data_IF_384661011789
#
_entry.id   IF_384661011789
#
_cell.length_a   1.000
_cell.length_b   1.000
_cell.length_c   1.000
_cell.angle_alpha   90.00
_cell.angle_beta   90.00
_cell.angle_gamma   90.00
#
_symmetry.space_group_name_H-M   'P 1'
#
loop_
_entity.id
_entity.type
_entity.pdbx_description
1 polymer ?
#
# COMPACT_ATOMS: atom_id res chain seq x y z
N UNK A 1 13.18 -22.52 -8.40
CA UNK A 1 13.00 -22.34 -7.28
C UNK A 1 11.44 -21.64 -7.33
N UNK A 2 10.40 -21.92 -6.98
CA UNK A 2 9.24 -21.28 -6.94
C UNK A 2 9.21 -19.48 -5.98
N UNK A 3 9.20 -18.66 -7.17
CA UNK A 3 9.52 -17.07 -6.15
C UNK A 3 8.30 -16.80 -5.17
N UNK A 4 8.60 -16.37 -4.49
CA UNK A 4 7.17 -15.97 -2.89
C UNK A 4 7.12 -14.31 -2.87
N UNK A 5 6.55 -14.46 -3.39
CA UNK A 5 5.51 -12.74 -3.16
C UNK A 5 4.72 -12.96 -2.14
N UNK A 6 4.92 -11.23 -1.44
CA UNK A 6 4.10 -11.16 -0.58
C UNK A 6 3.30 -9.86 -0.94
N UNK A 7 1.96 -9.36 -0.96
CA UNK A 7 1.32 -8.19 -1.55
C UNK A 7 0.68 -7.87 -0.51
N UNK A 8 0.28 -6.68 0.32
CA UNK A 8 -0.83 -5.65 1.03
C UNK A 8 -1.87 -4.93 -0.01
N UNK A 9 -2.97 -5.19 0.38
CA UNK A 9 -4.44 -4.74 -0.42
C UNK A 9 -4.98 -4.33 0.68
N UNK A 10 -6.11 -3.10 0.65
CA UNK A 10 -6.86 -2.30 1.30
C UNK A 10 -8.51 -3.27 1.41
N UNK A 11 -8.39 -3.13 2.85
CA UNK A 11 -9.55 -3.06 3.10
C UNK A 11 -10.36 -1.94 3.76
N UNK A 12 -11.29 -1.59 2.83
CA UNK A 12 -12.23 -0.53 3.05
C UNK A 12 -13.45 -0.33 3.38
N UNK A 13 -14.04 0.26 4.91
CA UNK A 13 -15.10 0.72 5.02
C UNK A 13 -16.50 1.28 4.41
N UNK A 14 -17.71 1.76 4.19
CA UNK A 14 -18.66 1.64 3.61
C UNK A 14 -18.36 3.86 3.33
N UNK A 15 -17.42 3.93 3.97
CA UNK A 15 -17.29 6.01 3.52
C UNK A 15 -16.25 6.07 3.44
N UNK A 16 -15.26 4.53 2.66
CA UNK A 16 -13.91 4.37 1.78
C UNK A 16 -12.89 5.08 2.71
N UNK A 17 -12.71 4.54 3.97
CA UNK A 17 -11.80 4.16 5.31
C UNK A 17 -11.11 3.12 4.95
N UNK A 18 -9.66 3.25 4.74
CA UNK A 18 -8.89 2.44 5.42
C UNK A 18 -9.25 1.57 6.46
N UNK A 19 -10.00 0.24 6.91
CA UNK A 19 -10.52 -0.37 7.75
C UNK A 19 -9.05 -1.45 8.45
N UNK A 20 -7.81 -1.63 7.11
CA UNK A 20 -6.83 -2.38 7.60
C UNK A 20 -6.53 -3.29 6.14
N UNK A 21 -5.43 -4.10 6.20
CA UNK A 21 -4.83 -4.41 4.86
C UNK A 21 -4.92 -6.58 4.88
N UNK A 22 -5.01 -7.03 3.96
CA UNK A 22 -5.09 -7.89 3.66
C UNK A 22 -3.62 -8.55 3.23
N UNK A 23 -2.95 -9.08 3.79
CA UNK A 23 -1.62 -9.71 3.19
C UNK A 23 -1.60 -11.01 2.60
N UNK A 24 -1.28 -11.30 1.62
CA UNK A 24 -1.32 -11.78 0.27
C UNK A 24 -0.40 -12.10 0.36
N UNK A 25 -0.10 -13.93 0.10
CA UNK A 25 1.49 -14.40 0.07
C UNK A 25 0.82 -15.43 -1.21
N UNK A 26 2.25 -15.93 -1.85
CA UNK A 26 2.43 -16.94 -2.88
C UNK A 26 2.61 -18.22 -2.23
N UNK A 27 1.98 -19.30 -2.30
CA UNK A 27 2.19 -20.74 -1.75
C UNK A 27 0.98 -20.93 -0.74
N UNK A 28 0.25 -20.24 -0.59
CA UNK A 28 -1.20 -20.08 0.52
C UNK A 28 -2.15 -21.32 -0.04
N UNK A 29 -2.37 -20.63 -1.38
CA UNK A 29 -3.00 -21.49 -2.35
C UNK A 29 -2.69 -22.81 -2.60
N UNK A 30 -2.21 -23.11 -2.96
CA UNK A 30 -0.95 -24.06 -3.45
C UNK A 30 -0.95 -25.25 -2.05
N UNK A 31 -0.41 -24.75 -1.34
CA UNK A 31 -0.51 -25.39 0.56
C UNK A 31 -2.48 -26.29 0.51
N UNK A 32 -3.04 -25.22 0.09
CA UNK A 32 -4.85 -25.95 0.34
C UNK A 32 -5.31 -26.37 -0.66
N UNK A 33 -4.52 -27.06 -1.80
CA UNK A 33 -4.99 -27.70 -2.83
C UNK A 33 -4.99 -29.14 -2.31
N UNK A 34 -5.91 -29.65 -2.03
CA UNK A 34 -6.05 -31.34 -1.68
C UNK A 34 -5.56 -32.69 -2.39
N UNK A 35 -4.57 -31.84 -3.59
CA UNK A 35 -4.03 -33.16 -3.79
C UNK A 35 -2.50 -33.01 -3.95
N UNK A 36 -1.92 -32.03 -3.54
CA UNK A 36 -0.31 -32.24 -2.81
C UNK A 36 -0.17 -32.50 -1.64
N UNK A 37 -0.39 -33.93 -1.02
CA UNK A 37 -0.24 -33.81 0.28
C UNK A 37 1.45 -34.34 0.99
N UNK A 38 1.86 -33.41 0.78
CA UNK A 38 3.45 -33.34 1.41
C UNK A 38 4.25 -32.64 2.26
N UNK A 39 3.79 -32.82 3.57
CA UNK A 39 3.87 -32.36 5.00
C UNK A 39 5.06 -31.62 4.77
N UNK A 40 6.19 -32.16 4.08
CA UNK A 40 7.32 -31.32 3.70
C UNK A 40 7.78 -30.16 2.93
N UNK A 41 6.66 -29.79 1.88
CA UNK A 41 6.09 -28.62 1.17
C UNK A 41 5.23 -27.78 1.90
N UNK A 42 4.43 -27.75 2.63
CA UNK A 42 3.54 -26.82 3.97
C UNK A 42 4.31 -26.39 4.76
N UNK A 43 5.97 -27.21 5.35
CA UNK A 43 6.74 -27.56 6.47
C UNK A 43 7.77 -26.04 5.57
N UNK A 44 7.90 -26.13 4.58
CA UNK A 44 9.45 -25.38 3.81
C UNK A 44 8.25 -23.85 3.37
N UNK A 45 7.31 -23.77 3.25
CA UNK A 45 6.80 -22.61 2.62
C UNK A 45 6.12 -21.46 4.43
N UNK A 46 6.16 -22.43 4.96
CA UNK A 46 5.89 -21.81 6.47
C UNK A 46 6.98 -21.53 6.76
N UNK A 47 7.89 -21.83 6.75
CA UNK A 47 9.03 -21.54 7.24
C UNK A 47 9.84 -19.89 6.56
N UNK A 48 9.78 -20.12 5.65
CA UNK A 48 10.02 -18.80 4.61
C UNK A 48 9.14 -18.06 4.99
N UNK A 49 8.30 -17.89 5.20
CA UNK A 49 7.14 -17.02 5.35
C UNK A 49 7.14 -16.48 6.78
N UNK A 50 7.96 -17.11 7.51
CA UNK A 50 7.84 -17.04 9.07
C UNK A 50 9.02 -16.20 8.96
N UNK A 51 10.49 -16.69 8.28
CA UNK A 51 11.55 -15.92 8.46
C UNK A 51 11.49 -14.53 7.49
N UNK A 52 10.50 -14.18 7.01
CA UNK A 52 10.50 -12.91 5.56
C UNK A 52 9.23 -12.58 6.96
N UNK A 53 8.50 -12.60 7.53
CA UNK A 53 7.92 -11.92 8.58
C UNK A 53 8.91 -11.18 9.52
N UNK A 54 9.65 -12.24 10.49
CA UNK A 54 10.31 -11.78 11.21
C UNK A 54 11.40 -10.84 11.23
N UNK A 55 12.16 -10.39 9.82
CA UNK A 55 12.62 -9.66 8.96
C UNK A 55 11.75 -7.97 9.14
N UNK A 56 10.53 -8.34 8.60
CA UNK A 56 9.96 -6.81 7.33
C UNK A 56 8.49 -6.83 8.67
N UNK A 57 8.16 -7.44 9.33
CA UNK A 57 6.87 -6.72 10.54
C UNK A 57 7.13 -5.66 10.99
N UNK A 58 8.49 -5.76 11.73
CA UNK A 58 8.88 -4.43 13.01
C UNK A 58 8.58 -3.12 11.83
N UNK A 59 8.96 -2.98 10.42
CA UNK A 59 9.39 -1.73 9.75
C UNK A 59 7.99 -1.69 9.19
N UNK A 60 7.83 -2.12 8.50
CA UNK A 60 6.55 -2.04 7.41
C UNK A 60 4.94 -2.54 7.73
N UNK A 61 4.44 -3.71 8.58
CA UNK A 61 3.52 -3.81 8.92
C UNK A 61 2.76 -2.98 10.44
N UNK A 62 3.54 -2.30 11.50
CA UNK A 62 3.89 -1.87 12.54
C UNK A 62 2.29 -1.18 12.63
N UNK A 63 1.60 -0.40 13.42
CA UNK A 63 0.70 0.34 13.47
C UNK A 63 -0.55 0.32 12.56
N UNK A 64 -0.50 -0.39 11.80
CA UNK A 64 -1.60 -0.99 10.57
C UNK A 64 -2.64 -2.06 11.05
N UNK A 65 -3.84 -2.30 10.71
CA UNK A 65 -4.81 -3.42 11.06
C UNK A 65 -4.41 -4.22 10.09
N UNK A 66 -3.59 -5.83 9.56
CA UNK A 66 -3.13 -6.52 8.79
C UNK A 66 -4.24 -7.53 9.50
N UNK A 67 -4.72 -8.10 7.97
CA UNK A 67 -5.61 -9.55 7.88
C UNK A 67 -4.40 -10.31 7.05
N UNK A 68 -4.53 -11.66 7.81
CA UNK A 68 -2.88 -12.75 7.62
C UNK A 68 -4.21 -13.74 7.72
N UNK A 69 -3.96 -14.91 6.95
CA UNK A 69 -4.78 -16.29 6.67
C UNK A 69 -3.78 -17.40 7.25
N UNK A 70 -3.98 -17.62 8.22
CA UNK A 70 -2.52 -18.87 8.90
C UNK A 70 -2.98 -19.63 8.83
N UNK A 71 -1.75 -20.85 8.38
CA UNK A 71 -2.00 -22.32 8.00
C UNK A 71 -2.03 -23.29 9.94
N UNK A 72 -2.41 -23.90 9.69
CA UNK A 72 -2.06 -24.99 10.85
C UNK A 72 -0.54 -24.84 11.21
N UNK A 73 0.54 -25.24 10.68
CA UNK A 73 1.78 -24.77 10.79
C UNK A 73 1.90 -23.75 11.61
N UNK A 74 1.87 -22.70 10.39
CA UNK A 74 2.14 -20.91 10.91
C UNK A 74 1.56 -20.78 12.76
N UNK A 75 0.46 -21.32 12.99
CA UNK A 75 0.14 -21.24 14.15
C UNK A 75 0.96 -22.03 14.97
N UNK A 76 1.49 -23.48 14.96
CA UNK A 76 2.50 -24.05 15.62
C UNK A 76 3.34 -23.10 15.61
N UNK A 77 4.32 -22.69 14.79
CA UNK A 77 5.60 -21.94 14.93
C UNK A 77 4.98 -20.74 15.92
N UNK A 78 3.95 -19.83 16.34
CA UNK A 78 4.11 -18.74 16.90
C UNK A 78 4.30 -18.18 16.17
N UNK A 79 3.76 -17.80 14.59
CA UNK A 79 4.11 -16.50 13.88
C UNK A 79 2.70 -15.00 14.53
N UNK A 80 1.90 -15.55 15.00
CA UNK A 80 1.30 -14.43 15.45
C UNK A 80 2.06 -13.19 16.15
N UNK A 81 2.66 -14.25 17.45
CA UNK A 81 3.63 -13.49 18.11
C UNK A 81 4.41 -12.40 17.56
N UNK A 82 4.74 -12.24 16.06
CA UNK A 82 5.51 -11.35 15.24
C UNK A 82 4.73 -10.05 15.34
N UNK A 83 4.08 -10.57 15.72
CA UNK A 83 2.85 -8.90 15.57
C UNK A 83 2.16 -8.46 16.89
N UNK A 84 2.32 -7.12 16.96
CA UNK A 84 1.37 -6.68 17.61
C UNK A 84 0.18 -7.09 17.57
N UNK A 85 -0.41 -7.40 18.89
CA UNK A 85 -2.24 -8.12 18.99
C UNK A 85 -3.31 -6.52 18.80
N UNK A 86 -2.52 -5.33 18.18
CA UNK A 86 -3.67 -4.50 17.25
C UNK A 86 -3.22 -3.97 16.33
N UNK A 87 -2.49 -4.94 15.54
CA UNK A 87 -1.74 -4.63 14.26
C UNK A 87 -2.06 -6.29 13.77
N UNK A 88 -2.80 -6.93 14.09
CA UNK A 88 -3.12 -8.44 13.51
C UNK A 88 -4.69 -8.83 13.70
N UNK A 89 -5.10 -9.27 12.55
CA UNK A 89 -6.44 -10.48 12.99
C UNK A 89 -5.94 -11.87 12.02
N UNK A 90 -5.57 -12.58 12.70
CA UNK A 90 -5.36 -13.90 12.58
C UNK A 90 -6.52 -14.27 11.91
N UNK A 91 -6.60 -14.66 10.25
CA UNK A 91 -7.48 -15.24 9.41
C UNK A 91 -7.59 -16.84 9.79
N UNK A 92 -8.89 -17.50 9.65
CA UNK A 92 -8.71 -19.06 9.81
C UNK A 92 -9.75 -19.37 8.36
N UNK A 93 -9.38 -20.39 7.92
CA UNK A 93 -10.08 -21.43 6.77
C UNK A 93 -10.50 -22.31 7.01
N UNK A 94 -11.14 -23.11 6.34
CA UNK A 94 -11.55 -24.43 6.57
C UNK A 94 -11.01 -25.58 6.80
N UNK A 95 -9.10 -25.36 6.20
CA UNK A 95 -8.18 -26.22 6.92
C UNK A 95 -7.83 -25.92 8.24
N UNK A 96 -8.06 -25.31 8.73
CA UNK A 96 -7.88 -24.74 10.04
C UNK A 96 -8.65 -25.14 11.11
N UNK A 97 -9.81 -25.03 10.52
CA UNK A 97 -11.60 -25.48 11.48
C UNK A 97 -11.46 -26.56 11.58
N UNK A 98 -11.03 -27.61 10.18
CA UNK A 98 -11.42 -29.34 10.86
C UNK A 98 -10.42 -29.52 11.36
N UNK A 99 -9.54 -29.13 11.82
CA UNK A 99 -8.62 -29.90 12.63
C UNK A 99 -8.39 -29.37 14.04
N UNK A 100 -8.98 -29.96 15.34
CA UNK A 100 -8.99 -29.80 16.51
C UNK A 100 -7.85 -29.49 17.26
N UNK A 101 -6.72 -29.73 17.10
CA UNK A 101 -5.41 -28.82 17.84
C UNK A 101 -5.49 -27.48 16.87
N UNK A 102 -5.34 -26.94 16.15
CA UNK A 102 -5.06 -25.68 15.52
C UNK A 102 -6.41 -25.23 16.02
N UNK A 103 -7.39 -25.40 15.57
CA UNK A 103 -8.88 -24.32 16.71
C UNK A 103 -8.47 -24.22 17.77
N UNK A 104 -7.37 -25.57 19.08
CA UNK A 104 -7.43 -25.30 19.88
C UNK A 104 -6.45 -24.18 20.10
N UNK A 105 -5.77 -24.03 19.41
CA UNK A 105 -4.22 -22.79 19.39
C UNK A 105 -4.86 -21.38 19.05
N UNK A 106 -5.90 -21.66 18.03
CA UNK A 106 -6.57 -20.42 17.70
C UNK A 106 -7.70 -19.47 18.89
N UNK A 107 -8.30 -20.81 19.89
CA UNK A 107 -9.19 -20.30 21.00
C UNK A 107 -7.63 -19.49 21.91
N UNK A 108 -6.33 -20.57 22.17
CA UNK A 108 -5.43 -19.70 22.42
C UNK A 108 -5.01 -18.39 22.28
N UNK A 109 -5.21 -18.09 21.12
CA UNK A 109 -4.39 -16.81 20.45
C UNK A 109 -5.81 -15.87 20.74
N UNK A 110 -7.15 -16.09 20.49
CA UNK A 110 -8.10 -15.10 21.15
C UNK A 110 -8.25 -14.87 22.47
N UNK A 111 -7.98 -16.10 23.24
CA UNK A 111 -7.50 -15.49 24.68
C UNK A 111 -6.55 -14.37 25.08
N UNK A 112 -5.67 -14.50 24.23
CA UNK A 112 -4.31 -14.13 24.39
C UNK A 112 -4.67 -12.37 24.12
N UNK A 113 -5.55 -12.44 23.39
CA UNK A 113 -6.43 -11.02 22.89
C UNK A 113 -6.22 -10.83 21.41
N UNK A 114 -5.61 -11.54 20.35
CA UNK A 114 -5.68 -11.62 19.16
C UNK A 114 -7.20 -11.31 18.26
N UNK A 115 -7.37 -10.29 17.50
CA UNK A 115 -8.89 -10.77 16.81
C UNK A 115 -8.41 -11.89 15.62
N UNK A 116 -9.78 -12.58 15.58
CA UNK A 116 -9.87 -13.83 14.52
C UNK A 116 -10.97 -13.45 13.69
N UNK A 117 -10.47 -13.80 12.46
CA UNK A 117 -11.49 -14.02 11.25
C UNK A 117 -11.62 -15.20 10.84
N UNK A 118 -12.91 -15.19 10.15
CA UNK A 118 -13.16 -16.43 9.33
C UNK A 118 -13.01 -16.12 7.84
N UNK A 119 -12.26 -16.47 6.91
CA UNK A 119 -12.32 -16.78 5.65
C UNK A 119 -13.49 -17.38 5.07
N UNK A 120 -14.43 -17.41 3.85
CA UNK A 120 -15.31 -18.25 3.31
C UNK A 120 -16.26 -18.70 4.44
N UNK A 121 -16.49 -17.86 5.34
CA UNK A 121 -17.66 -18.40 6.07
C UNK A 121 -18.98 -19.36 5.56
N UNK A 122 -19.22 -20.11 6.12
CA UNK A 122 -20.42 -21.04 6.02
C UNK A 122 -21.55 -21.42 7.56
N UNK A 123 -22.90 -20.97 6.49
CA UNK A 123 -23.78 -21.73 7.89
C UNK A 123 -23.48 -23.23 8.04
N UNK A 124 -22.55 -23.65 8.85
CA UNK A 124 -22.59 -25.19 9.04
C UNK A 124 -22.72 -25.23 10.72
N UNK A 125 -22.78 -25.85 11.10
CA UNK A 125 -22.72 -26.22 12.23
C UNK A 125 -21.44 -26.35 13.32
N UNK A 126 -20.26 -26.72 12.24
CA UNK A 126 -18.60 -26.35 12.61
C UNK A 126 -18.37 -24.59 12.70
N UNK A 127 -19.21 -23.59 11.80
CA UNK A 127 -18.74 -22.05 11.94
C UNK A 127 -19.40 -21.86 12.53
N UNK A 128 -20.94 -22.28 13.21
CA UNK A 128 -21.55 -21.61 13.74
C UNK A 128 -21.36 -21.49 15.33
N UNK A 129 -19.95 -22.67 15.38
CA UNK A 129 -19.98 -22.73 16.84
C UNK A 129 -18.21 -21.69 17.29
N UNK A 130 -17.90 -21.41 16.19
CA UNK A 130 -17.07 -20.03 16.35
C UNK A 130 -17.77 -19.20 16.86
N UNK A 131 -18.72 -18.85 16.61
CA UNK A 131 -19.53 -17.30 16.48
C UNK A 131 -18.97 -16.63 18.09
N UNK A 132 -18.69 -16.79 18.80
CA UNK A 132 -18.46 -16.69 20.27
C UNK A 132 -16.82 -16.06 19.99
N UNK A 133 -15.86 -16.64 19.95
CA UNK A 133 -14.83 -16.62 19.30
C UNK A 133 -14.23 -15.88 18.48
N UNK A 134 -15.04 -15.34 16.96
CA UNK A 134 -14.60 -14.23 16.27
C UNK A 134 -14.93 -12.71 16.16
N UNK A 135 -14.00 -11.98 15.55
CA UNK A 135 -14.61 -10.83 15.76
C UNK A 135 -14.94 -10.44 14.11
N UNK A 136 -14.39 -11.03 13.32
CA UNK A 136 -14.59 -10.66 11.45
C UNK A 136 -15.08 -12.50 10.91
N UNK A 137 -16.28 -11.95 10.07
CA UNK A 137 -16.62 -13.38 8.90
C UNK A 137 -16.34 -12.38 7.69
N UNK A 138 -15.74 -12.83 7.25
CA UNK A 138 -15.49 -12.98 5.39
C UNK A 138 -16.08 -13.48 4.47
N UNK A 139 -16.64 -12.46 3.84
CA UNK A 139 -18.15 -13.79 2.19
C UNK A 139 -17.59 -12.96 1.13
N UNK A 140 -17.35 -14.28 0.22
CA UNK A 140 -16.86 -14.05 -0.75
C UNK A 140 -17.96 -13.71 -1.74
N UNK A 141 -18.20 -12.69 -2.48
CA UNK A 141 -19.29 -11.89 -3.35
C UNK A 141 -19.36 -12.63 -4.76
N UNK A 142 -18.29 -13.22 -5.14
CA UNK A 142 -18.47 -14.05 -6.26
C UNK A 142 -19.34 -15.51 -5.80
N UNK A 143 -19.44 -16.31 -5.21
CA UNK A 143 -19.79 -17.46 -4.78
C UNK A 143 -21.01 -17.14 -3.83
N UNK A 144 -21.35 -16.12 -3.38
CA UNK A 144 -22.53 -15.88 -2.58
C UNK A 144 -23.78 -15.57 -3.43
N UNK A 145 -24.67 -15.83 -2.95
CA UNK A 145 -25.92 -14.99 -3.61
C UNK A 145 -26.44 -14.26 -2.81
N UNK A 146 -27.05 -12.69 -3.06
CA UNK A 146 -27.50 -11.54 -2.75
C UNK A 146 -28.23 -12.40 -1.33
N UNK A 147 -29.00 -13.49 -1.07
CA UNK A 147 -29.65 -13.86 0.16
C UNK A 147 -28.45 -14.62 0.99
N UNK A 148 -27.63 -14.85 0.53
CA UNK A 148 -26.56 -15.57 1.56
C UNK A 148 -25.55 -14.08 2.06
N UNK A 149 -25.30 -13.14 1.04
CA UNK A 149 -24.80 -12.22 1.74
C UNK A 149 -25.73 -11.98 2.92
N UNK A 150 -26.95 -10.87 2.09
CA UNK A 150 -27.70 -10.50 3.14
C UNK A 150 -27.90 -11.41 4.95
N UNK A 151 -28.00 -12.79 4.90
CA UNK A 151 -27.95 -13.88 5.92
C UNK A 151 -27.12 -13.15 6.60
N UNK A 152 -25.75 -13.62 6.17
CA UNK A 152 -24.15 -13.52 6.39
C UNK A 152 -24.26 -11.96 7.18
N UNK A 153 -24.25 -10.67 6.51
CA UNK A 153 -24.21 -9.58 7.33
C UNK A 153 -25.71 -9.76 8.88
N UNK A 154 -26.29 -9.89 8.13
CA UNK A 154 -27.40 -10.07 9.74
C UNK A 154 -27.04 -10.53 10.93
N UNK A 155 -26.87 -11.81 10.73
CA UNK A 155 -26.36 -12.78 11.56
C UNK A 155 -24.87 -12.46 12.69
N UNK A 156 -24.28 -11.67 11.48
CA UNK A 156 -22.83 -11.24 11.96
C UNK A 156 -23.30 -9.83 12.82
N UNK A 157 -24.23 -8.88 12.50
CA UNK A 157 -24.33 -7.63 13.46
C UNK A 157 -25.27 -8.02 14.88
N UNK A 158 -25.86 -9.34 14.22
CA UNK A 158 -26.92 -9.60 15.74
C UNK A 158 -25.69 -10.40 16.93
N UNK A 159 -24.70 -10.70 16.17
CA UNK A 159 -23.74 -11.27 17.73
C UNK A 159 -22.57 -10.05 17.62
N UNK A 160 -22.63 -8.97 17.17
CA UNK A 160 -21.50 -8.22 17.55
C UNK A 160 -20.17 -8.60 16.53
N UNK A 161 -20.52 -9.18 15.59
CA UNK A 161 -19.53 -9.43 14.53
C UNK A 161 -19.29 -8.61 13.31
N UNK A 162 -18.24 -8.01 12.66
CA UNK A 162 -17.96 -7.38 11.35
C UNK A 162 -18.16 -8.25 10.65
N UNK A 163 -18.92 -7.86 9.19
CA UNK A 163 -18.77 -8.80 8.10
C UNK A 163 -18.18 -8.02 7.21
N UNK A 164 -17.09 -8.67 6.29
CA UNK A 164 -16.03 -8.10 5.64
C UNK A 164 -16.50 -8.89 3.63
N UNK A 165 -17.01 -8.35 2.72
CA UNK A 165 -17.22 -8.80 1.74
C UNK A 165 -16.13 -8.81 0.49
N UNK A 166 -15.80 -9.95 0.26
CA UNK A 166 -14.42 -10.00 -0.61
C UNK A 166 -14.71 -10.19 -2.17
N UNK A 167 -13.65 -10.44 -3.03
CA UNK A 167 -13.74 -10.22 -4.18
C UNK A 167 -15.08 -9.34 -5.28
N UNK A 168 -14.91 -8.14 -4.43
CA UNK A 168 -15.92 -6.84 -5.03
C UNK A 168 -14.79 -6.27 -6.00
N UNK A 169 -15.00 -7.16 -7.64
CA UNK A 169 -14.29 -6.62 -8.93
C UNK A 169 -14.90 -5.67 -9.53
N UNK A 170 -15.95 -5.39 -8.93
CA UNK A 170 -17.05 -4.42 -10.36
C UNK A 170 -17.99 -3.64 -9.08
N UNK A 171 -18.21 -2.62 -9.82
CA UNK A 171 -19.35 -1.26 -9.03
C UNK A 171 -20.46 -2.08 -8.84
N UNK A 172 -21.12 -3.25 -9.60
CA UNK A 172 -22.02 -3.78 -9.11
C UNK A 172 -22.20 -4.27 -7.40
N UNK A 173 -21.09 -4.89 -7.32
CA UNK A 173 -20.78 -5.69 -6.54
C UNK A 173 -20.35 -5.18 -5.48
N UNK A 174 -19.69 -3.96 -5.19
CA UNK A 174 -19.71 -2.82 -4.19
C UNK A 174 -20.73 -2.50 -3.65
N UNK A 175 -22.02 -2.02 -4.65
CA UNK A 175 -22.90 -1.19 -3.94
C UNK A 175 -23.94 -2.40 -3.68
N UNK A 176 -23.48 -3.77 -3.83
CA UNK A 176 -24.62 -4.40 -3.11
C UNK A 176 -24.26 -5.05 -1.59
N UNK A 177 -23.02 -4.65 -2.09
CA UNK A 177 -22.46 -5.23 -0.46
C UNK A 177 -22.36 -3.85 0.52
N UNK A 178 -22.18 -2.59 -0.08
CA UNK A 178 -22.67 -1.46 1.02
C UNK A 178 -24.23 -1.34 1.44
N UNK A 179 -24.96 -1.71 0.28
CA UNK A 179 -26.53 -1.62 0.52
C UNK A 179 -26.91 -2.90 1.33
N UNK A 180 -26.14 -3.90 1.92
CA UNK A 180 -26.56 -4.66 2.47
C UNK A 180 -25.93 -4.58 3.89
N UNK A 181 -25.49 -3.63 4.12
CA UNK A 181 -24.39 -3.11 5.17
C UNK A 181 -23.28 -3.81 5.41
N UNK A 182 -22.33 -4.02 4.86
CA UNK A 182 -20.94 -5.06 4.49
C UNK A 182 -19.66 -3.74 6.16
N UNK A 183 -19.57 -3.94 6.83
CA UNK A 183 -18.54 -3.25 7.66
C UNK A 183 -17.36 -3.09 6.84
N UNK A 184 -17.00 -4.02 5.85
CA UNK A 184 -15.69 -3.49 5.23
C UNK A 184 -16.12 -4.01 3.39
N UNK A 185 -15.36 -4.21 2.73
CA UNK A 185 -15.20 -4.23 1.16
C UNK A 185 -13.88 -4.82 0.80
N UNK A 186 -13.41 -6.13 0.05
CA UNK A 186 -11.52 -5.55 -0.55
C UNK A 186 -12.06 -6.64 -1.77
N UNK A 187 -11.06 -5.89 -2.94
CA UNK A 187 -11.36 -6.66 -3.83
C UNK A 187 -10.67 -5.41 -4.96
N UNK A 188 -10.91 -5.86 -6.37
CA UNK A 188 -9.63 -5.37 -7.58
C UNK A 188 -10.83 -3.39 -7.60
N UNK A 189 -12.09 -4.00 -7.80
CA UNK A 189 -12.26 -3.02 -7.86
C UNK A 189 -12.54 -1.72 -6.45
N UNK A 190 -12.47 -2.49 -5.25
CA UNK A 190 -12.21 -1.68 -4.20
C UNK A 190 -11.04 -1.06 -4.06
N UNK A 191 -9.92 -1.55 -4.41
CA UNK A 191 -8.80 -1.11 -4.34
C UNK A 191 -8.28 0.02 -6.02
N UNK A 192 -9.04 -0.13 -7.02
CA UNK A 192 -9.18 0.91 -7.76
C UNK A 192 -9.76 1.82 -8.00
N UNK A 193 -10.85 1.91 -7.70
CA UNK A 193 -12.23 2.62 -7.69
C UNK A 193 -12.26 3.56 -6.40
N UNK A 194 -12.12 3.41 -5.00
CA UNK A 194 -12.85 4.41 -4.13
C UNK A 194 -11.59 5.29 -3.70
N UNK A 195 -10.82 5.53 -4.55
CA UNK A 195 -9.36 6.45 -4.84
C UNK A 195 -9.56 8.07 -5.42
N UNK A 196 -11.32 7.66 -6.06
CA UNK A 196 -11.25 8.77 -7.32
C UNK A 196 -12.37 10.12 -6.93
N UNK A 197 -12.40 10.36 -5.93
CA UNK A 197 -13.89 11.40 -6.11
C UNK A 197 -13.10 12.65 -5.05
N UNK A 198 -11.71 13.03 -5.75
CA UNK A 198 -10.92 14.09 -5.22
C UNK A 198 -11.33 15.06 -6.83
N UNK A 199 -12.38 16.43 -6.11
CA UNK A 199 -12.55 17.36 -7.32
C UNK A 199 -11.29 17.78 -7.64
N UNK A 200 -10.59 17.09 -8.55
CA UNK A 200 -9.17 17.90 -9.29
C UNK A 200 -9.78 19.49 -9.90
N UNK A 201 -9.40 20.44 -8.62
CA UNK A 201 -8.88 21.92 -9.36
C UNK A 201 -8.16 22.26 -10.39
N UNK A 202 -8.81 23.19 -11.50
CA UNK A 202 -8.51 23.09 -12.74
C UNK A 202 -7.09 23.88 -12.95
N UNK A 203 -6.37 23.80 -11.28
CA UNK A 203 -5.06 24.79 -11.50
C UNK A 203 -4.00 23.95 -11.41
N UNK A 204 -3.92 22.28 -11.68
CA UNK A 204 -3.05 21.64 -12.02
C UNK A 204 -2.51 21.20 -13.43
N UNK A 205 -2.93 21.96 -14.24
CA UNK A 205 -2.72 21.42 -15.70
C UNK A 205 -0.98 21.61 -16.20
N UNK A 206 -0.88 22.37 -16.09
CA UNK A 206 0.94 22.85 -17.08
C UNK A 206 1.78 22.70 -16.25
N UNK A 207 2.13 23.34 -15.16
CA UNK A 207 3.33 23.64 -13.97
C UNK A 207 3.80 22.23 -13.32
N UNK A 208 2.65 21.71 -13.01
CA UNK A 208 2.28 20.48 -12.29
C UNK A 208 3.21 19.26 -12.95
N UNK A 209 3.16 19.18 -13.96
CA UNK A 209 3.91 18.03 -15.09
C UNK A 209 5.41 18.83 -15.01
N UNK A 210 5.59 19.59 -15.67
CA UNK A 210 6.68 20.42 -15.99
C UNK A 210 7.63 20.61 -15.23
N UNK A 211 7.47 20.50 -13.91
CA UNK A 211 7.89 20.97 -12.55
C UNK A 211 8.42 19.39 -12.16
N UNK A 212 6.95 18.28 -12.28
CA UNK A 212 7.45 17.00 -11.84
C UNK A 212 8.48 16.28 -12.69
N UNK A 213 8.30 16.89 -14.13
CA UNK A 213 9.62 16.25 -15.00
C UNK A 213 10.81 17.06 -14.60
N UNK A 214 11.01 18.03 -14.54
CA UNK A 214 12.30 18.92 -14.30
C UNK A 214 13.25 18.13 -12.84
N UNK A 215 12.25 17.84 -12.16
CA UNK A 215 12.50 17.36 -10.26
C UNK A 215 13.24 16.18 -10.37
N UNK A 216 12.81 15.39 -11.30
CA UNK A 216 12.76 14.03 -11.28
C UNK A 216 13.69 13.49 -12.62
N UNK A 217 14.70 14.32 -13.42
CA UNK A 217 15.31 14.03 -14.46
C UNK A 217 16.85 13.36 -13.09
N UNK A 218 17.76 12.64 -14.63
CA UNK A 218 19.08 11.70 -13.66
C UNK A 218 19.82 13.34 -12.72
N UNK A 219 19.43 14.56 -13.65
CA UNK A 219 20.34 15.15 -12.92
C UNK A 219 19.45 16.51 -13.38
N UNK A 220 18.98 17.23 -12.48
CA UNK A 220 18.25 17.95 -11.98
C UNK A 220 18.73 19.17 -11.86
N UNK A 221 17.87 20.04 -13.31
CA UNK A 221 18.35 21.48 -13.02
C UNK A 221 17.77 22.62 -12.00
N UNK A 222 18.31 22.97 -11.25
CA UNK A 222 17.52 24.16 -10.09
C UNK A 222 17.32 25.28 -10.53
N UNK A 223 17.81 25.84 -11.10
CA UNK A 223 17.43 27.04 -12.00
C UNK A 223 16.31 26.84 -12.78
N UNK A 224 16.24 25.68 -13.63
CA UNK A 224 14.86 25.52 -14.63
C UNK A 224 13.76 25.22 -13.49
N UNK A 225 13.87 24.43 -12.24
CA UNK A 225 12.87 24.34 -11.19
C UNK A 225 12.88 25.20 -10.53
N UNK A 226 13.36 26.45 -10.66
CA UNK A 226 12.93 27.90 -10.20
C UNK A 226 12.55 28.41 -10.77
N UNK A 227 12.55 28.49 -11.89
CA UNK A 227 11.46 29.53 -13.13
C UNK A 227 10.16 28.84 -13.16
N UNK A 228 10.30 27.80 -12.65
CA UNK A 228 9.03 26.96 -13.32
C UNK A 228 7.80 27.00 -11.68
N UNK A 229 8.31 27.37 -10.64
CA UNK A 229 7.95 27.20 -9.05
C UNK A 229 7.34 28.85 -9.24
N UNK A 230 8.77 29.97 -9.71
CA UNK A 230 8.62 31.19 -9.74
C UNK A 230 7.29 32.29 -10.67
N UNK A 231 6.99 31.24 -11.79
CA UNK A 231 5.91 31.48 -12.84
C UNK A 231 4.69 31.35 -11.93
N UNK A 232 4.67 30.67 -10.78
CA UNK A 232 3.02 30.32 -10.22
C UNK A 232 3.07 30.73 -8.64
N UNK A 233 2.62 31.79 -8.69
CA UNK A 233 2.21 32.44 -7.49
C UNK A 233 1.99 31.51 -6.17
N UNK A 234 1.36 30.63 -6.34
CA UNK A 234 0.75 29.25 -5.28
C UNK A 234 1.91 28.61 -5.25
N UNK A 235 2.52 28.05 -6.10
CA UNK A 235 3.60 27.27 -5.83
C UNK A 235 4.74 27.93 -4.90
N UNK A 236 5.22 29.01 -5.57
CA UNK A 236 5.83 29.72 -4.63
C UNK A 236 5.50 29.89 -3.29
N UNK A 237 4.56 30.53 -2.64
CA UNK A 237 4.06 30.59 -1.24
C UNK A 237 3.84 29.34 -0.79
N UNK A 238 3.56 28.11 -1.35
CA UNK A 238 3.19 27.04 -0.58
C UNK A 238 4.77 26.49 -0.03
N UNK A 239 5.45 26.40 -1.16
CA UNK A 239 6.90 26.02 -1.28
C UNK A 239 7.46 26.92 0.20
N UNK A 240 7.21 28.32 0.22
CA UNK A 240 8.03 29.03 1.13
C UNK A 240 7.25 28.63 2.65
N UNK A 241 5.90 28.32 2.89
CA UNK A 241 5.55 28.20 3.91
C UNK A 241 5.95 27.01 4.88
N UNK A 242 6.05 25.85 3.36
CA UNK A 242 6.72 24.45 4.16
C UNK A 242 8.22 24.54 4.25
N UNK A 243 8.80 24.99 3.85
CA UNK A 243 10.14 24.72 4.14
C UNK A 243 10.26 25.96 5.75
N UNK A 244 9.40 27.43 5.62
CA UNK A 244 9.78 27.83 7.01
C UNK A 244 8.64 27.28 8.22
N UNK A 245 8.06 26.35 8.49
CA UNK A 245 7.71 25.62 9.10
C UNK A 245 8.22 25.19 10.48
N UNK A 246 7.76 24.72 11.66
CA UNK A 246 8.69 24.60 12.39
C UNK A 246 9.65 23.21 12.65
N UNK A 247 9.34 22.66 11.23
CA UNK A 247 9.41 21.41 10.79
C UNK A 247 11.04 20.97 10.41
N UNK A 248 11.59 22.94 9.52
CA UNK A 248 12.92 22.57 9.24
C UNK A 248 13.49 23.46 10.28
N UNK A 249 13.17 23.88 11.47
CA UNK A 249 13.98 24.86 12.45
C UNK A 249 14.84 25.55 12.03
N UNK A 250 14.78 26.19 10.67
CA UNK A 250 15.99 27.02 10.19
C UNK A 250 16.09 28.37 11.61
N UNK A 251 17.47 28.46 11.21
CA UNK A 251 17.99 29.95 12.41
C UNK A 251 17.67 31.15 11.69
N UNK A 252 17.44 31.29 10.33
CA UNK A 252 16.46 32.46 9.36
C UNK A 252 15.78 31.29 8.02
N UNK A 253 14.58 32.36 8.34
CA UNK A 253 13.62 32.17 7.23
C UNK A 253 14.11 31.79 5.54
N UNK A 254 13.65 30.93 5.29
CA UNK A 254 14.10 31.13 3.61
C UNK A 254 12.97 32.05 2.85
N UNK A 255 13.50 33.34 2.24
CA UNK A 255 13.16 34.34 1.63
C UNK A 255 13.10 34.46 0.25
N UNK A 256 14.07 33.18 -0.73
CA UNK A 256 14.14 32.80 -1.90
C UNK A 256 13.33 31.51 -2.07
N UNK A 257 12.78 31.13 -3.58
CA UNK A 257 13.01 29.65 -4.33
C UNK A 257 13.93 28.96 -3.89
N UNK A 258 14.77 29.80 -4.61
CA UNK A 258 16.04 29.09 -4.09
C UNK A 258 16.63 27.93 -3.24
N UNK A 259 16.82 29.03 -1.82
CA UNK A 259 17.02 28.78 -0.70
C UNK A 259 16.04 27.65 -0.12
N UNK A 260 14.48 28.11 -0.54
CA UNK A 260 13.82 26.69 -0.03
C UNK A 260 14.30 25.31 -0.35
N UNK A 261 14.68 25.57 -2.08
CA UNK A 261 14.77 24.16 -2.77
C UNK A 261 16.03 23.65 -2.25
N UNK A 262 16.90 24.31 -1.92
CA UNK A 262 18.29 23.73 -1.46
C UNK A 262 18.05 23.22 0.16
N UNK A 263 17.15 23.78 0.50
CA UNK A 263 17.00 23.57 2.06
C UNK A 263 16.14 22.45 2.08
N UNK A 264 15.04 22.22 1.30
CA UNK A 264 13.72 20.85 1.43
C UNK A 264 14.72 20.17 0.31
N UNK A 265 15.83 19.93 -0.36
CA UNK A 265 16.17 18.90 -0.64
C UNK A 265 15.45 18.54 -2.44
N UNK A 266 16.15 17.74 -3.29
CA UNK A 266 14.99 17.56 -4.58
C UNK A 266 14.39 16.42 -4.27
N UNK A 267 14.66 15.43 -3.15
CA UNK A 267 14.07 14.19 -2.85
C UNK A 267 12.29 14.04 -2.04
N UNK A 268 12.53 15.87 -1.12
CA UNK A 268 11.30 16.35 -0.36
C UNK A 268 10.79 17.04 -1.87
N UNK A 269 11.56 17.79 -2.23
CA UNK A 269 10.50 18.57 -3.27
C UNK A 269 9.62 17.95 -3.88
N UNK A 270 10.23 16.61 -4.86
CA UNK A 270 9.15 15.39 -5.63
C UNK A 270 8.30 15.76 -4.60
N UNK A 271 8.44 15.06 -3.11
CA UNK A 271 6.98 14.66 -2.81
C UNK A 271 6.22 16.15 -2.34
N UNK A 272 6.92 16.76 -2.04
CA UNK A 272 5.61 18.42 -1.67
C UNK A 272 5.04 18.29 -2.98
N UNK A 273 5.44 18.79 -3.82
CA UNK A 273 5.05 18.96 -5.35
C UNK A 273 3.45 17.96 -5.81
N UNK A 274 3.53 16.87 -5.24
CA UNK A 274 2.63 15.94 -5.62
C UNK A 274 1.70 15.53 -4.71
N UNK A 275 1.95 16.32 -3.22
CA UNK A 275 1.05 16.45 -2.50
C UNK A 275 0.16 17.40 -2.84
N UNK A 276 0.80 18.64 -3.41
CA UNK A 276 -0.01 20.06 -3.81
C UNK A 276 -1.02 19.78 -4.87
N UNK A 277 -0.56 18.51 -5.59
CA UNK A 277 -2.11 18.15 -6.42
C UNK A 277 -2.83 17.50 -5.82
N UNK A 278 -3.36 16.90 -4.85
CA UNK A 278 -3.52 15.95 -4.14
C UNK A 278 -4.81 17.07 -3.13
N UNK A 279 -4.00 18.19 -2.53
CA UNK A 279 -4.15 18.74 -1.20
C UNK A 279 -5.37 20.01 -1.89
N UNK A 280 -6.56 20.07 -1.33
CA UNK A 280 -7.35 20.95 -1.31
C UNK A 280 -7.13 22.11 -0.47
N UNK A 281 -7.38 23.53 -0.84
CA UNK A 281 -6.89 25.00 -0.12
C UNK A 281 -7.12 24.70 0.94
N UNK A 282 -7.77 24.16 1.78
CA UNK A 282 -7.84 23.93 3.26
C UNK A 282 -6.95 23.12 3.89
N UNK A 283 -6.14 22.50 3.74
CA UNK A 283 -4.95 21.46 4.09
C UNK A 283 -5.41 20.11 4.84
N UNK A 284 -6.59 19.66 4.73
CA UNK A 284 -7.40 18.32 5.17
C UNK A 284 -7.01 17.39 3.93
N UNK A 285 -6.14 16.35 4.21
CA UNK A 285 -5.95 15.06 3.11
C UNK A 285 -7.55 14.36 3.43
N UNK A 286 -8.59 14.38 2.44
CA UNK A 286 -9.61 13.09 2.60
C UNK A 286 -8.81 12.08 2.66
N UNK A 287 -9.68 10.73 3.44
CA UNK A 287 -9.16 9.91 3.66
C UNK A 287 -8.69 9.03 2.03
N UNK A 288 -9.34 9.16 1.27
CA UNK A 288 -9.27 8.56 -0.03
C UNK A 288 -7.97 9.18 -0.83
N UNK A 289 -7.73 10.41 -0.85
CA UNK A 289 -6.68 10.75 -1.07
C UNK A 289 -5.59 10.25 -0.48
N UNK A 290 -5.29 10.22 0.75
CA UNK A 290 -4.40 9.19 0.76
C UNK A 290 -3.46 8.08 0.48
N UNK A 291 -4.41 7.59 0.51
CA UNK A 291 -4.26 5.68 0.04
C UNK A 291 -3.75 5.62 -1.59
N UNK A 292 -4.61 6.69 -2.20
CA UNK A 292 -4.45 7.23 -3.89
C UNK A 292 -2.93 7.60 -3.36
N UNK A 293 -2.38 8.25 -2.94
CA UNK A 293 -0.96 8.82 -2.97
C UNK A 293 0.28 7.91 -2.71
N UNK A 294 0.04 7.18 -1.84
CA UNK A 294 0.50 5.83 -1.48
C UNK A 294 0.80 4.76 -2.41
N UNK A 295 -0.46 4.52 -3.35
CA UNK A 295 -0.22 3.80 -4.21
C UNK A 295 0.38 4.16 -5.30
N UNK A 296 0.37 6.21 -5.79
CA UNK A 296 1.12 6.32 -6.77
C UNK A 296 2.86 5.98 -6.32
N UNK A 297 3.17 6.57 -5.03
CA UNK A 297 4.19 6.77 -5.04
C UNK A 297 4.70 5.41 -5.02
N UNK A 298 4.44 4.48 -4.56
CA UNK A 298 4.41 2.58 -4.66
C UNK A 298 4.52 2.33 -5.76
N UNK A 299 3.66 2.77 -6.51
CA UNK A 299 4.09 2.14 -8.20
C UNK A 299 5.58 2.58 -8.71
N UNK A 300 5.35 4.20 -8.39
CA UNK A 300 6.04 5.08 -8.78
C UNK A 300 8.04 4.54 -7.83
N UNK A 301 7.93 4.29 -7.14
CA UNK A 301 8.86 3.29 -6.31
C UNK A 301 9.53 2.19 -7.07
N UNK A 302 8.44 1.02 -7.01
CA UNK A 302 8.35 -0.12 -7.83
C UNK A 302 8.97 -0.10 -8.72
N UNK A 303 8.35 0.83 -9.76
CA UNK A 303 8.89 0.77 -11.11
C UNK A 303 10.26 0.96 -11.26
N UNK A 304 10.68 2.29 -10.35
CA UNK A 304 12.02 2.61 -10.34
C UNK A 304 13.23 1.19 -10.07
N UNK A 305 12.79 0.96 -8.89
CA UNK A 305 13.73 0.16 -8.54
C UNK A 305 13.86 -1.21 -9.18
N UNK A 306 12.50 -1.98 -9.67
CA UNK A 306 12.80 -2.92 -10.66
C UNK A 306 13.80 -2.80 -11.78
N UNK A 307 13.73 -1.24 -12.01
CA UNK A 307 15.29 -1.46 -13.36
C UNK A 307 16.70 -1.67 -12.89
N UNK A 308 16.48 -1.43 -11.76
CA UNK A 308 18.35 -1.96 -11.16
C UNK A 308 18.10 -3.48 -11.45
N UNK A 309 17.56 -3.93 -11.85
CA UNK A 309 17.28 -5.98 -12.19
C UNK A 309 17.05 -6.07 -13.52
N UNK A 310 16.01 -4.88 -14.39
CA UNK A 310 15.43 -5.34 -15.24
C UNK A 310 15.76 -5.36 -17.15
N UNK A 311 16.51 -5.63 -17.95
CA UNK A 311 17.47 -5.64 -18.37
C UNK A 311 17.02 -5.31 -20.33
N UNK A 312 18.05 -4.66 -20.82
CA UNK A 312 17.43 -3.74 -21.89
C UNK A 312 16.18 -2.84 -21.96
N UNK A 313 16.53 -2.39 -21.12
CA UNK A 313 15.12 -1.10 -20.71
C UNK A 313 15.52 0.15 -22.05
N UNK A 314 14.67 0.95 -22.46
CA UNK A 314 14.62 1.61 -23.16
C UNK A 314 14.91 3.43 -22.27
N UNK A 315 14.00 3.28 -21.21
CA UNK A 315 14.05 3.93 -20.05
C UNK A 315 15.12 4.00 -19.17
N UNK A 316 15.31 5.31 -18.47
CA UNK A 316 16.29 5.41 -17.26
C UNK A 316 15.16 5.19 -15.89
N UNK A 317 15.59 4.99 -14.55
CA UNK A 317 15.25 4.66 -13.70
C UNK A 317 14.55 5.95 -13.21
N UNK A 318 14.83 7.12 -13.36
CA UNK A 318 14.08 8.23 -13.41
C UNK A 318 12.47 8.16 -14.25
N UNK A 319 12.60 8.18 -15.31
CA UNK A 319 11.59 7.87 -16.37
C UNK A 319 10.34 6.74 -15.79
N UNK A 320 10.62 5.50 -15.66
CA UNK A 320 10.86 4.50 -15.04
C UNK A 320 9.73 5.07 -13.45
N UNK A 321 10.15 5.88 -12.62
CA UNK A 321 9.51 6.51 -11.44
C UNK A 321 8.16 7.61 -11.77
N UNK A 322 8.38 8.11 -12.73
CA UNK A 322 7.43 9.06 -13.71
C UNK A 322 6.50 7.76 -14.18
N UNK A 323 6.69 7.30 -15.11
CA UNK A 323 5.92 5.91 -15.55
C UNK A 323 4.63 5.57 -13.95
N UNK A 324 5.50 4.94 -12.98
CA UNK A 324 4.80 4.86 -12.31
C UNK A 324 3.71 5.74 -11.64
N UNK A 325 4.11 6.98 -11.37
CA UNK A 325 3.55 8.17 -11.16
C UNK A 325 1.88 8.54 -11.75
N UNK A 326 2.40 8.32 -13.04
CA UNK A 326 1.33 9.03 -13.79
C UNK A 326 0.51 8.09 -14.30
N UNK A 327 0.87 6.85 -13.98
CA UNK A 327 -0.07 5.77 -13.93
C UNK A 327 -1.59 6.10 -13.36
N UNK A 328 -1.60 7.13 -12.51
CA UNK A 328 -2.91 7.02 -11.61
C UNK A 328 -3.18 8.65 -11.62
N UNK A 329 -2.90 9.00 -13.15
CA UNK A 329 -3.52 10.45 -13.19
C UNK A 329 -4.95 10.96 -13.67
N UNK A 330 -5.35 9.55 -14.04
CA UNK A 330 -6.55 10.01 -14.61
C UNK A 330 -7.70 9.60 -13.79
N UNK A 331 -7.29 9.43 -11.51
CA UNK A 331 -7.81 9.36 -10.64
C UNK A 331 -8.03 10.69 -10.35
N UNK A 332 -7.17 11.66 -10.41
CA UNK A 332 -6.83 13.20 -10.06
C UNK A 332 -7.25 14.21 -11.18
N UNK A 333 -7.49 13.88 -12.36
CA UNK A 333 -7.56 14.57 -13.27
C UNK A 333 -9.18 14.37 -13.77
N UNK A 334 -10.23 14.74 -14.17
CA UNK A 334 -11.17 14.14 -14.81
C UNK A 334 -11.26 14.22 -16.08
N UNK A 335 -10.18 13.58 -16.75
CA UNK A 335 -9.80 13.56 -18.35
C UNK A 335 -9.43 12.18 -18.65
N UNK A 336 -9.68 11.87 -20.31
CA UNK A 336 -9.07 10.84 -20.31
C UNK A 336 -7.66 10.32 -20.53
N UNK A 337 -7.35 9.50 -19.94
CA UNK A 337 -5.61 9.06 -19.24
C UNK A 337 -4.71 9.72 -21.06
N UNK A 338 -5.24 9.24 -21.84
CA UNK A 338 -4.41 9.56 -23.17
C UNK A 338 -4.59 11.38 -23.41
N UNK A 339 -5.30 12.18 -23.50
CA UNK A 339 -5.88 13.78 -22.99
C UNK A 339 -4.63 14.57 -22.19
N UNK A 340 -4.51 13.39 -21.15
CA UNK A 340 -3.59 13.95 -19.84
C UNK A 340 -1.71 14.13 -20.18
N UNK A 341 -2.04 12.55 -20.96
CA UNK A 341 -0.56 12.43 -21.48
C UNK A 341 0.09 12.85 -22.92
N UNK A 342 -1.22 13.62 -23.64
CA UNK A 342 -0.70 14.13 -24.81
C UNK A 342 0.17 15.41 -24.22
N UNK A 343 -0.04 16.16 -22.85
CA UNK A 343 0.56 17.61 -22.59
C UNK A 343 2.00 17.48 -21.89
N UNK A 344 2.13 15.96 -21.16
CA UNK A 344 3.02 15.23 -20.17
C UNK A 344 4.28 15.33 -21.58
N UNK A 345 5.28 16.18 -20.96
CA UNK A 345 6.50 15.96 -21.64
C UNK A 345 7.44 15.06 -20.90
N UNK A 346 6.60 13.34 -21.53
CA UNK A 346 7.30 11.83 -21.08
C UNK A 346 7.97 11.57 -22.63
N UNK A 347 8.68 10.39 -22.54
CA UNK A 347 8.95 9.71 -23.55
C UNK A 347 7.72 8.91 -23.80
N UNK A 348 7.71 8.64 -25.80
CA UNK A 348 6.96 8.12 -25.99
C UNK A 348 6.36 6.53 -25.79
N UNK A 349 7.52 5.75 -25.42
CA UNK A 349 7.86 4.30 -24.79
C UNK A 349 6.90 4.65 -23.46
N UNK A 350 7.04 5.85 -22.66
CA UNK A 350 6.14 5.89 -21.37
C UNK A 350 4.75 5.81 -21.77
N UNK A 351 4.18 6.50 -22.77
CA UNK A 351 2.54 6.97 -23.12
C UNK A 351 2.35 5.51 -23.62
N UNK A 352 2.76 4.55 -24.27
CA UNK A 352 2.15 3.59 -25.08
C UNK A 352 2.56 2.54 -24.03
N UNK A 353 3.32 2.37 -22.83
CA UNK A 353 3.08 1.90 -21.95
C UNK A 353 1.99 1.86 -20.93
N UNK A 354 1.17 2.95 -21.14
CA UNK A 354 0.53 3.64 -19.96
C UNK A 354 -0.22 3.36 -20.86
N UNK A 355 -0.92 3.97 -21.70
CA UNK A 355 -1.84 3.67 -22.81
C UNK A 355 -2.43 2.49 -23.19
N UNK A 356 -1.05 1.28 -23.41
CA UNK A 356 -1.90 0.66 -24.36
C UNK A 356 -0.69 -1.09 -24.10
N UNK A 357 -0.10 -0.87 -23.24
CA UNK A 357 0.82 -1.98 -22.27
C UNK A 357 1.42 -2.42 -22.89
N UNK A 358 1.90 -1.72 -24.37
CA UNK A 358 3.46 -1.97 -25.15
C UNK A 358 4.47 -2.22 -24.87
N UNK A 359 5.58 -3.23 -25.44
CA UNK A 359 6.60 -2.53 -25.29
C UNK A 359 7.39 -3.28 -23.82
N UNK A 360 8.92 -3.49 -23.83
CA UNK A 360 9.36 -3.53 -22.19
C UNK A 360 8.73 -2.64 -21.12
N UNK A 361 8.58 -1.15 -21.44
CA UNK A 361 7.89 -0.24 -20.50
C UNK A 361 7.03 -1.13 -19.86
N UNK A 362 6.03 -1.28 -21.21
CA UNK A 362 4.39 -1.71 -21.29
C UNK A 362 4.78 -3.06 -20.11
N UNK A 363 5.63 -4.22 -20.56
CA UNK A 363 5.58 -5.63 -19.65
C UNK A 363 5.84 -5.01 -18.12
N UNK A 364 6.79 -3.59 -17.82
CA UNK A 364 7.66 -3.70 -16.48
C UNK A 364 5.91 -3.21 -15.85
N UNK A 365 5.36 -2.05 -16.17
CA UNK A 365 4.23 -1.35 -15.83
C UNK A 365 3.13 -2.70 -15.20
N UNK A 366 2.49 -3.29 -16.35
CA UNK A 366 2.02 -4.44 -16.02
C UNK A 366 2.52 -5.54 -14.99
N UNK A 367 3.55 -5.90 -14.77
CA UNK A 367 4.25 -6.73 -13.91
C UNK A 367 3.97 -5.74 -12.57
N UNK A 368 4.04 -5.12 -12.57
CA UNK A 368 3.57 -3.62 -11.19
C UNK A 368 2.02 -4.11 -10.97
N UNK A 369 1.26 -3.76 -11.86
CA UNK A 369 -0.20 -4.23 -11.64
C UNK A 369 -0.69 -5.26 -11.49
N UNK A 370 0.24 -6.40 -12.18
CA UNK A 370 -0.03 -8.06 -11.58
C UNK A 370 0.29 -8.32 -10.24
N UNK A 371 1.64 -7.57 -10.08
CA UNK A 371 2.27 -7.66 -8.07
C UNK A 371 1.24 -6.88 -7.33
N UNK A 372 0.20 -6.12 -7.46
CA UNK A 372 -1.20 -5.10 -6.71
C UNK A 372 -1.72 -6.57 -6.83
N UNK A 373 -2.11 -7.02 -7.69
CA UNK A 373 -3.63 -7.79 -7.94
C UNK A 373 -3.16 -9.68 -7.77
N UNK A 374 -2.02 -9.57 -7.37
CA UNK A 374 -1.92 -10.54 -6.80
C UNK A 374 -1.66 -12.03 -7.64
N UNK A 375 -1.43 -11.28 -9.17
CA UNK A 375 -1.79 -12.37 -10.23
C UNK A 375 -0.34 -12.93 -10.34
N UNK A 376 -0.46 -14.31 -9.45
CA UNK A 376 1.13 -14.72 -9.36
C UNK A 376 1.62 -15.47 -10.51
N UNK A 377 1.30 -16.08 -11.45
CA UNK A 377 1.39 -16.90 -12.68
C UNK A 377 2.00 -15.76 -13.71
N UNK A 378 1.29 -14.36 -13.53
CA UNK A 378 1.52 -13.63 -14.75
C UNK A 378 2.61 -12.75 -14.22
N UNK A 379 2.68 -12.55 -12.51
CA UNK A 379 4.33 -11.91 -12.51
C UNK A 379 5.72 -12.88 -12.54
N UNK A 380 5.03 -14.39 -12.70
CA UNK A 380 6.50 -15.13 -12.91
C UNK A 380 7.04 -14.98 -14.15
N UNK A 381 6.07 -14.46 -15.47
CA UNK A 381 5.91 -14.77 -16.98
C UNK A 381 6.87 -13.84 -17.16
N UNK A 382 6.43 -12.07 -16.71
CA UNK A 382 6.29 -11.16 -16.93
C UNK A 382 8.23 -10.43 -16.53
N UNK A 383 8.72 -10.99 -15.34
CA UNK A 383 9.42 -11.42 -14.16
C UNK A 383 10.67 -12.03 -15.16
N UNK A 384 10.37 -13.08 -16.04
CA UNK A 384 11.18 -13.90 -17.14
C UNK A 384 11.78 -13.13 -17.91
N UNK A 385 10.37 -12.49 -18.52
CA UNK A 385 10.50 -11.63 -19.88
C UNK A 385 11.68 -10.37 -19.76
N UNK A 386 11.68 -9.83 -18.40
CA UNK A 386 12.68 -8.52 -17.83
C UNK A 386 13.51 -9.14 -17.78
N UNK A 387 13.50 -10.57 -17.28
CA UNK A 387 15.41 -10.44 -16.86
C UNK A 387 15.44 -10.63 -15.60
N UNK A 388 14.02 -10.45 -14.78
CA UNK A 388 14.54 -9.85 -13.21
C UNK A 388 14.23 -11.07 -12.28
N UNK A 389 15.22 -11.46 -11.58
CA UNK A 389 15.31 -12.61 -10.88
C UNK A 389 14.18 -12.48 -9.73
N UNK A 390 13.35 -13.69 -9.44
CA UNK A 390 12.38 -13.87 -8.72
C UNK A 390 12.48 -13.31 -7.46
N UNK A 391 13.24 -13.63 -6.66
CA UNK A 391 13.81 -13.80 -5.26
C UNK A 391 14.15 -12.30 -4.36
N UNK A 392 14.31 -11.25 -6.72
CA UNK A 392 14.27 -9.68 -5.86
C UNK A 392 12.72 -9.32 -5.62
N UNK A 393 12.21 -9.27 -6.18
CA UNK A 393 10.65 -8.76 -6.44
C UNK A 393 10.26 -8.68 -5.21
N UNK A 394 10.10 -9.59 -3.89
CA UNK A 394 9.72 -9.26 -2.56
C UNK A 394 10.47 -8.60 -2.04
N UNK A 395 11.72 -8.59 -1.85
CA UNK A 395 12.35 -8.01 -1.72
C UNK A 395 12.43 -6.03 -1.85
N UNK A 396 12.41 -6.08 -3.38
CA UNK A 396 12.20 -4.47 -3.64
C UNK A 396 10.65 -4.13 -3.63
N UNK A 397 9.71 -4.89 -3.28
CA UNK A 397 8.33 -4.15 -2.85
C UNK A 397 8.35 -4.03 -1.42
N UNK A 398 9.32 -4.60 -0.76
CA UNK A 398 9.24 -4.19 1.41
C UNK A 398 10.21 -2.83 1.25
N UNK A 399 10.82 -2.55 0.53
CA UNK A 399 11.62 -1.29 0.10
C UNK A 399 11.04 -0.63 0.08
N UNK A 400 10.10 -0.46 -1.10
CA UNK A 400 9.26 0.46 -1.88
C UNK A 400 8.38 1.24 -0.51
N UNK A 401 7.42 -0.14 0.11
CA UNK A 401 6.40 -0.43 1.27
C UNK A 401 7.54 0.90 2.41
N UNK A 402 8.37 0.03 2.97
CA UNK A 402 9.35 0.89 3.79
C UNK A 402 9.47 2.29 3.45
N UNK A 403 9.79 2.91 2.32
CA UNK A 403 10.10 4.29 1.57
C UNK A 403 9.05 5.38 1.68
N UNK A 404 7.60 4.59 1.16
CA UNK A 404 6.71 5.05 1.38
C UNK A 404 6.23 5.39 2.36
N UNK A 405 6.17 4.47 3.75
CA UNK A 405 5.22 4.78 4.93
C UNK A 405 6.46 5.56 5.61
N UNK A 406 8.00 5.11 5.34
CA UNK A 406 8.58 6.61 6.04
C UNK A 406 8.37 7.99 5.37
N UNK A 407 8.32 8.44 4.31
CA UNK A 407 7.63 9.54 3.76
C UNK A 407 6.27 9.59 4.03
N UNK A 408 5.55 9.41 4.02
CA UNK A 408 3.72 9.34 4.38
C UNK A 408 4.35 9.68 6.36
N UNK A 409 4.83 9.31 6.95
CA UNK A 409 5.06 9.80 8.40
C UNK A 409 5.49 11.12 8.29
N UNK A 410 6.84 11.19 7.63
CA UNK A 410 7.27 12.74 7.67
C UNK A 410 6.32 13.65 6.98
N UNK A 411 5.49 13.49 5.71
CA UNK A 411 4.43 14.48 5.79
C UNK A 411 3.62 14.55 6.23
N UNK A 412 2.67 13.87 7.47
CA UNK A 412 1.39 13.68 7.87
C UNK A 412 2.12 14.46 9.43
N UNK A 413 3.08 13.58 9.51
CA UNK A 413 3.36 14.29 11.45
C UNK A 413 4.97 14.66 10.99
N UNK A 414 4.48 15.62 10.95
CA UNK A 414 6.08 16.70 10.86
C UNK A 414 6.68 17.32 12.21
N UNK A 415 5.94 17.44 13.31
CA UNK A 415 5.96 17.49 14.88
C UNK A 415 6.77 16.29 15.88
N UNK A 416 6.49 15.37 15.29
CA UNK A 416 6.70 14.32 16.58
C UNK A 416 8.36 13.57 16.29
N UNK A 417 8.59 13.70 15.40
CA UNK A 417 10.42 13.25 15.39
C UNK A 417 10.93 14.47 16.21
N UNK A 418 10.75 15.81 15.96
CA UNK A 418 12.13 16.64 16.53
C UNK A 418 11.91 16.93 18.29
N UNK A 419 10.91 15.96 18.76
CA UNK A 419 11.06 15.99 20.11
C UNK A 419 11.95 14.85 20.37
N UNK A 420 12.11 13.79 19.72
CA UNK A 420 12.25 12.87 19.92
C UNK A 420 13.92 12.59 19.69
N UNK A 421 14.99 13.65 19.49
CA UNK A 421 16.15 13.99 19.27
C UNK A 421 16.51 14.96 20.50
N UNK A 422 15.78 15.80 20.62
CA UNK A 422 15.73 16.96 21.31
C UNK A 422 16.20 16.09 22.85
N UNK A 423 15.48 15.27 23.55
CA UNK A 423 15.89 14.34 24.56
C UNK A 423 16.70 13.60 25.03
N UNK A 424 17.36 12.88 23.55
CA UNK A 424 18.74 12.02 23.56
C UNK A 424 19.91 13.28 23.47
N UNK A 425 19.68 14.62 23.11
CA UNK A 425 20.68 15.63 23.05
C UNK A 425 20.83 16.18 24.72
N UNK A 426 19.65 15.94 25.58
CA UNK A 426 19.76 17.40 26.90
C UNK A 426 19.59 16.13 28.20
N UNK A 427 19.47 14.43 27.77
CA UNK A 427 19.64 13.97 28.72
C UNK A 427 21.69 13.66 28.58
N UNK A 428 22.24 13.34 27.57
CA UNK A 428 23.85 13.83 27.68
C UNK A 428 24.42 15.16 28.42
N UNK A 429 23.64 16.22 28.20
CA UNK A 429 24.33 17.08 28.81
C UNK A 429 24.23 17.07 30.88
N UNK A 430 22.92 16.84 30.84
CA UNK A 430 22.65 16.74 32.44
C UNK A 430 23.40 15.85 33.01
N UNK A 431 23.93 14.43 32.56
CA UNK A 431 25.05 13.22 33.08
C UNK A 431 26.22 14.07 32.97
N UNK A 432 26.97 14.73 32.54
CA UNK A 432 28.32 15.22 32.17
C UNK A 432 28.49 16.62 33.25
N UNK A 433 27.03 17.03 33.87
CA UNK A 433 27.11 18.17 34.93
C UNK A 433 27.05 17.64 36.33
N UNK A 434 26.85 16.25 36.36
CA UNK A 434 26.67 15.92 38.00
C UNK A 434 27.87 15.36 37.91
N UNK A 435 28.50 14.96 37.25
CA UNK A 435 30.10 14.51 37.63
C UNK A 435 31.05 15.41 37.57
N UNK A 436 31.14 16.86 37.47
CA UNK A 436 32.37 17.79 37.70
C UNK A 436 31.86 18.78 38.89
#
# INVERSE_FOLDING_TARGET
MSGKYIVQQPIRDASGNTLGHEILYYGANEAFSSDSSTSSTEFAAANVIYNFLTQNTPKVLKGQLNFMTFTSMLLMRKTPHLFDKSDLVIQIDDSVIIHPLSMHMVRQYANEGYRIAVNDFQFTPRYLSLLDDIHFIKVNAKNATEITLRNTVGIAHSMNIKCIVTHVDDERLYQQAIRLGADGVEGTYVADKLTTKSHGSAYIQSNFFQLMVAVTRDEPNVAEIEQIIAADASLSYGLLKVVNSAYFALRQRATTITQAIMTLGLGQLKQWIYLLSVSNAENELDPGSEEFLKRSFMRANFCSELMNHAKDMPISKAEAYLMGMFSTLHYLIDAPLENILAEVPVADEIKEALLHREGRCGKLYELVLCYESADWNRITALAEELGIPDNVMTSVYFICMENVNSLWEQLTHPYQQASGQGAAASGAIEEEMIQS
#
